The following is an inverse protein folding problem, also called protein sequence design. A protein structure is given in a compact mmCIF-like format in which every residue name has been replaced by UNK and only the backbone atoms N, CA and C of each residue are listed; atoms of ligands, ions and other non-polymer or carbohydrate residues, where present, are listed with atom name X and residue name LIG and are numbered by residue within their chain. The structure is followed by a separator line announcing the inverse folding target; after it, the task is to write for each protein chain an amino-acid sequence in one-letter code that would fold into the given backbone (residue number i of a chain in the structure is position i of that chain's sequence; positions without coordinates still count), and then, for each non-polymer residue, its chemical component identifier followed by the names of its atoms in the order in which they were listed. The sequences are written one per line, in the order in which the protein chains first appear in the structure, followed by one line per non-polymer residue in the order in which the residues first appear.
data_IF_540091441787
#
_entry.id   IF_540091441787
#
_cell.length_a   1.000
_cell.length_b   1.000
_cell.length_c   1.000
_cell.angle_alpha   90.00
_cell.angle_beta   90.00
_cell.angle_gamma   90.00
#
_symmetry.space_group_name_H-M   'P 1'
#
loop_
_entity.id
_entity.type
_entity.pdbx_description
1 polymer ?
#
# COMPACT_ATOMS: atom_id res chain seq x y z
N UNK A 1 6.39 20.41 -7.28
CA UNK A 1 6.69 19.20 -6.25
C UNK A 1 7.94 18.62 -6.59
N UNK A 2 8.95 18.37 -5.49
CA UNK A 2 10.16 18.00 -5.65
C UNK A 2 10.11 16.59 -5.63
N UNK A 3 10.56 16.35 -7.03
CA UNK A 3 10.13 15.03 -7.99
C UNK A 3 10.49 13.81 -6.96
N UNK A 4 10.96 13.47 -5.53
CA UNK A 4 10.79 12.30 -4.70
C UNK A 4 8.85 12.19 -4.15
N UNK A 5 8.49 13.31 -4.00
CA UNK A 5 6.93 12.63 -3.78
C UNK A 5 6.08 12.69 -4.02
N UNK A 6 6.03 12.21 -5.43
CA UNK A 6 4.97 11.39 -6.25
C UNK A 6 5.20 10.03 -5.87
N UNK A 7 5.97 9.46 -5.87
CA UNK A 7 5.90 7.86 -5.35
C UNK A 7 5.02 7.93 -4.23
N UNK A 8 4.91 8.67 -3.30
CA UNK A 8 3.95 8.18 -2.05
C UNK A 8 2.24 8.89 -2.49
N UNK A 9 2.80 9.27 -3.66
CA UNK A 9 0.97 9.69 -4.22
C UNK A 9 0.53 8.43 -5.36
N UNK A 10 1.59 8.09 -5.80
CA UNK A 10 1.30 6.16 -6.47
C UNK A 10 1.39 5.60 -5.26
N UNK A 11 1.94 5.40 -4.24
CA UNK A 11 1.28 4.41 -3.50
C UNK A 11 0.16 4.23 -2.63
N UNK A 12 0.02 6.15 -2.48
CA UNK A 12 -1.28 5.93 -1.47
C UNK A 12 -2.35 5.87 -2.32
N UNK A 13 -2.30 5.46 -3.67
CA UNK A 13 -3.57 5.06 -4.68
C UNK A 13 -3.74 3.52 -4.89
N UNK A 14 -2.46 2.98 -4.55
CA UNK A 14 -2.08 1.70 -4.98
C UNK A 14 -3.17 0.97 -3.64
N UNK A 15 -2.24 1.76 -2.50
CA UNK A 15 -2.91 1.27 -1.22
C UNK A 15 -4.19 1.80 -0.75
N UNK A 16 -5.10 2.59 -1.26
CA UNK A 16 -6.57 3.05 -1.58
C UNK A 16 -7.23 1.35 -2.52
N UNK A 17 -6.22 1.45 -3.36
CA UNK A 17 -7.37 0.32 -4.39
C UNK A 17 -6.98 -0.89 -3.48
N UNK A 18 -6.08 -1.74 -3.12
CA UNK A 18 -5.76 -2.17 -2.21
C UNK A 18 -7.38 -2.53 -1.00
N UNK A 19 -7.29 -1.47 -0.26
CA UNK A 19 -8.17 -1.36 0.58
C UNK A 19 -9.46 -1.94 0.01
N UNK A 20 -10.22 -1.22 -1.09
CA UNK A 20 -11.36 -1.34 -1.46
C UNK A 20 -11.99 -2.83 -2.18
N UNK A 21 -10.49 -3.02 -2.68
CA UNK A 21 -10.65 -4.85 -3.13
C UNK A 21 -10.52 -5.83 -1.67
N UNK A 22 -10.13 -5.86 -0.44
CA UNK A 22 -10.19 -6.05 0.58
C UNK A 22 -11.89 -5.93 1.08
N UNK A 23 -12.88 -4.89 0.72
CA UNK A 23 -14.30 -5.00 1.44
C UNK A 23 -15.11 -5.56 0.13
N UNK A 24 -14.97 -5.72 -1.06
CA UNK A 24 -15.16 -6.41 -2.05
C UNK A 24 -15.26 -7.92 -1.47
N UNK A 25 -13.85 -8.53 -1.16
CA UNK A 25 -13.37 -9.95 -1.20
C UNK A 25 -14.14 -10.24 -0.02
N UNK A 26 -14.53 -9.21 1.40
CA UNK A 26 -15.46 -9.61 2.36
C UNK A 26 -16.67 -9.48 2.26
N UNK A 27 -17.18 -8.94 1.47
CA UNK A 27 -18.32 -9.08 0.95
C UNK A 27 -18.94 -9.99 0.41
N UNK A 28 -18.60 -10.82 -0.34
CA UNK A 28 -18.37 -11.87 -0.55
C UNK A 28 -18.14 -13.52 0.10
N UNK A 29 -17.89 -13.17 1.33
CA UNK A 29 -17.56 -14.28 2.29
C UNK A 29 -16.44 -15.01 1.65
N UNK A 30 -15.32 -14.70 0.67
CA UNK A 30 -14.27 -15.83 0.63
C UNK A 30 -13.26 -15.43 1.51
N UNK A 31 -12.86 -16.32 2.34
CA UNK A 31 -11.86 -16.96 2.93
C UNK A 31 -10.68 -16.53 2.37
N UNK A 32 -10.85 -17.16 0.90
CA UNK A 32 -9.72 -16.78 0.30
C UNK A 32 -9.33 -15.20 -0.24
N UNK A 33 -10.67 -15.09 -0.54
CA UNK A 33 -10.38 -13.36 -0.79
C UNK A 33 -9.84 -12.50 0.10
N UNK A 34 -10.26 -12.95 1.68
CA UNK A 34 -9.68 -12.24 2.25
C UNK A 34 -8.35 -12.27 3.25
N UNK A 35 -7.78 -13.54 2.91
CA UNK A 35 -6.11 -13.62 2.98
C UNK A 35 -5.25 -13.36 1.60
N UNK A 36 -5.84 -12.98 0.98
CA UNK A 36 -5.12 -12.77 -0.51
C UNK A 36 -4.87 -11.08 -0.24
N UNK A 37 -6.11 -10.32 0.06
CA UNK A 37 -6.30 -8.91 0.78
C UNK A 37 -5.36 -8.72 1.44
N UNK A 38 -5.46 -9.76 2.51
CA UNK A 38 -4.18 -9.43 3.75
C UNK A 38 -3.13 -9.09 3.11
N UNK A 39 -2.86 -10.13 2.68
CA UNK A 39 -1.38 -9.93 2.46
C UNK A 39 -1.17 -8.98 0.91
N UNK A 40 -1.86 -8.77 0.57
CA UNK A 40 -1.79 -7.33 -0.25
C UNK A 40 -1.65 -6.40 0.21
N UNK A 41 -2.09 -6.16 1.38
CA UNK A 41 -2.05 -4.95 2.70
C UNK A 41 -0.49 -5.05 3.24
N UNK A 42 -0.55 -6.11 3.35
CA UNK A 42 1.15 -6.34 3.94
C UNK A 42 2.20 -6.00 3.38
N UNK A 43 2.14 -6.07 1.98
CA UNK A 43 2.90 -5.81 0.50
C UNK A 43 2.50 -4.38 0.42
N UNK A 44 1.69 -3.78 0.09
CA UNK A 44 1.39 -2.46 0.08
C UNK A 44 2.30 -1.67 1.21
N UNK A 45 1.83 -1.91 2.33
CA UNK A 45 2.11 -0.94 3.59
C UNK A 45 3.41 -1.60 3.79
N UNK A 46 4.16 -2.79 3.88
CA UNK A 46 5.51 -2.88 3.66
C UNK A 46 6.75 -2.06 2.81
N UNK A 47 6.13 -2.39 1.03
CA UNK A 47 6.87 -1.18 0.33
C UNK A 47 6.49 0.80 1.15
N UNK A 48 5.69 1.08 1.16
CA UNK A 48 5.24 2.12 1.69
C UNK A 48 6.10 2.22 3.06
N UNK A 49 6.51 1.69 3.55
CA UNK A 49 7.66 1.79 4.76
C UNK A 49 8.90 1.59 4.33
N UNK A 50 9.24 0.90 3.46
CA UNK A 50 10.48 0.59 3.01
C UNK A 50 11.16 2.08 1.99
N UNK A 51 9.81 2.57 0.76
CA UNK A 51 10.32 3.72 0.71
C UNK A 51 9.89 5.15 1.57
N UNK A 52 9.48 5.04 3.11
CA UNK A 52 9.78 6.16 3.90
C UNK A 52 11.25 5.82 4.63
N UNK A 53 11.71 4.79 4.69
CA UNK A 53 13.21 4.30 5.00
C UNK A 53 14.26 4.69 4.13
N UNK A 54 13.91 4.70 2.75
CA UNK A 54 15.23 4.80 1.71
C UNK A 54 14.62 6.65 1.38
N UNK A 55 13.95 7.37 1.78
CA UNK A 55 13.76 8.86 1.33
C UNK A 55 14.44 9.48 2.90
N UNK A 56 14.39 8.86 4.49
CA UNK A 56 14.72 8.95 5.26
C UNK A 56 16.42 9.07 5.30
N UNK A 57 17.02 7.76 4.78
CA UNK A 57 18.35 7.64 4.46
C UNK A 57 18.89 8.44 3.50
N UNK A 58 18.23 8.94 2.51
CA UNK A 58 18.74 10.10 1.71
C UNK A 58 18.32 11.44 2.31
N UNK A 59 17.92 12.13 3.29
CA UNK A 59 17.88 13.27 3.63
C UNK A 59 17.01 13.88 3.54
N UNK A 60 15.95 13.18 2.91
CA UNK A 60 14.92 14.07 2.04
C UNK A 60 13.28 13.31 3.28
N UNK A 61 13.52 13.71 4.40
CA UNK A 61 12.38 13.78 4.96
C UNK A 61 13.20 14.03 6.62
#
# INVERSE_FOLDING_TARGET
MKSGKWIFFLLAFIAAGSMVSVGIAVGERSILGIVISILALIAAMGFGFATKKKMRDKGIL
#
